data_IF_160692420712
#
_entry.id   IF_160692420712
#
_cell.length_a   1.000
_cell.length_b   1.000
_cell.length_c   1.000
_cell.angle_alpha   90.00
_cell.angle_beta   90.00
_cell.angle_gamma   90.00
#
_symmetry.space_group_name_H-M   'P 1'
#
loop_
_entity.id
_entity.type
_entity.pdbx_description
1 polymer ?
#
# COMPACT_ATOMS: atom_id res chain seq x y z
N UNK A 1 -43.67 -13.94 -33.71
CA UNK A 1 -42.29 -14.09 -33.94
C UNK A 1 -41.81 -12.39 -33.82
N UNK A 2 -41.74 -12.27 -32.65
CA UNK A 2 -41.26 -10.42 -32.85
C UNK A 2 -39.82 -10.44 -32.02
N UNK A 3 -38.83 -10.12 -32.39
CA UNK A 3 -37.21 -9.83 -31.80
C UNK A 3 -37.31 -8.69 -31.63
N UNK A 4 -36.77 -8.80 -30.29
CA UNK A 4 -36.34 -7.64 -29.32
C UNK A 4 -35.16 -7.73 -28.99
N UNK A 5 -34.69 -6.18 -29.81
CA UNK A 5 -33.08 -5.94 -29.92
C UNK A 5 -32.87 -4.60 -28.74
N UNK A 6 -32.70 -5.51 -27.82
CA UNK A 6 -31.47 -4.18 -26.48
C UNK A 6 -30.46 -3.56 -27.17
N UNK A 7 -30.79 -2.37 -27.03
CA UNK A 7 -29.34 -1.58 -27.49
C UNK A 7 -28.79 -1.01 -26.18
N UNK A 8 -27.98 -1.70 -25.51
CA UNK A 8 -27.12 -1.29 -24.50
C UNK A 8 -26.60 -0.01 -25.13
N UNK A 9 -26.80 1.12 -24.40
CA UNK A 9 -26.10 2.29 -24.51
C UNK A 9 -24.97 2.46 -23.37
N UNK A 10 -23.58 2.60 -23.90
CA UNK A 10 -22.72 2.76 -23.48
C UNK A 10 -22.63 4.51 -22.94
N UNK A 11 -22.58 4.79 -21.86
CA UNK A 11 -22.06 5.91 -21.10
C UNK A 11 -20.67 6.12 -21.55
N UNK A 12 -20.94 7.51 -21.59
CA UNK A 12 -19.12 8.15 -22.59
C UNK A 12 -18.21 8.15 -21.37
N UNK A 13 -17.24 8.48 -21.63
CA UNK A 13 -15.63 8.32 -20.45
C UNK A 13 -15.96 9.51 -19.58
N UNK A 14 -15.87 9.54 -18.19
CA UNK A 14 -15.27 10.37 -17.04
C UNK A 14 -13.85 10.74 -17.35
N UNK A 15 -13.80 11.56 -17.99
CA UNK A 15 -12.35 12.50 -18.23
C UNK A 15 -12.26 13.21 -16.55
N UNK A 16 -11.67 12.28 -15.72
CA UNK A 16 -10.84 12.88 -14.70
C UNK A 16 -10.13 14.04 -14.50
N UNK A 17 -9.82 14.76 -15.83
CA UNK A 17 -9.24 16.08 -15.83
C UNK A 17 -10.15 17.08 -15.96
N UNK A 18 -10.92 17.07 -14.72
CA UNK A 18 -11.84 17.86 -13.68
C UNK A 18 -10.81 18.86 -13.40
N UNK A 19 -11.06 20.12 -13.75
CA UNK A 19 -10.24 21.42 -13.69
C UNK A 19 -10.99 21.85 -12.25
N UNK A 20 -10.97 21.92 -11.51
CA UNK A 20 -11.55 22.22 -10.32
C UNK A 20 -11.90 23.47 -9.70
N UNK A 21 -12.77 23.94 -9.65
CA UNK A 21 -12.81 25.29 -8.93
C UNK A 21 -12.40 25.78 -8.24
N UNK A 22 -11.72 26.83 -7.97
CA UNK A 22 -10.76 27.12 -7.19
C UNK A 22 -10.03 27.31 -5.44
N UNK A 23 -11.25 26.23 -5.18
CA UNK A 23 -11.77 25.72 -3.87
C UNK A 23 -11.78 24.40 -3.63
N UNK A 24 -11.30 23.50 -4.24
CA UNK A 24 -11.36 21.99 -4.89
C UNK A 24 -9.70 21.41 -4.50
N UNK A 25 -9.97 20.63 -3.31
CA UNK A 25 -8.88 20.24 -2.53
C UNK A 25 -8.45 19.27 -3.86
N UNK A 26 -7.07 19.15 -4.08
CA UNK A 26 -6.57 18.50 -5.05
C UNK A 26 -6.48 16.85 -4.49
N UNK A 27 -7.51 16.13 -5.37
CA UNK A 27 -7.68 14.81 -4.69
C UNK A 27 -6.53 14.07 -4.88
N UNK A 28 -5.81 13.75 -5.72
CA UNK A 28 -4.73 13.69 -6.07
C UNK A 28 -3.49 13.48 -5.28
N UNK A 29 -3.09 14.53 -4.74
CA UNK A 29 -2.53 14.53 -3.54
C UNK A 29 -2.41 13.89 -2.32
N UNK A 30 -4.28 13.85 -2.21
CA UNK A 30 -4.67 13.36 -1.14
C UNK A 30 -4.31 11.51 -0.98
N UNK A 31 -4.33 11.26 -2.67
CA UNK A 31 -4.30 10.10 -2.35
C UNK A 31 -2.70 9.49 -2.43
N UNK A 32 -1.62 10.89 -2.74
CA UNK A 32 -0.16 10.26 -2.71
C UNK A 32 -0.03 10.20 -1.45
N UNK A 33 -0.75 10.98 -0.66
CA UNK A 33 -0.04 11.31 0.90
C UNK A 33 -0.43 9.77 1.64
N UNK A 34 -1.52 9.78 1.03
CA UNK A 34 -2.00 7.96 1.51
C UNK A 34 -1.48 7.05 1.49
N UNK A 35 -0.56 6.85 -0.03
CA UNK A 35 0.40 5.89 -0.40
C UNK A 35 1.80 6.37 0.14
N UNK A 36 2.28 7.11 0.22
CA UNK A 36 3.32 7.43 1.06
C UNK A 36 3.58 7.18 2.30
N UNK A 37 2.10 7.12 3.25
CA UNK A 37 1.89 6.87 4.90
C UNK A 37 2.19 5.63 4.60
N UNK A 38 1.29 4.44 3.77
CA UNK A 38 1.03 2.78 3.65
C UNK A 38 2.80 2.33 2.92
N UNK A 39 3.41 3.57 2.33
CA UNK A 39 5.19 3.24 2.10
C UNK A 39 6.02 3.38 3.38
N UNK A 40 5.78 4.17 3.98
CA UNK A 40 6.35 4.44 5.24
C UNK A 40 6.39 3.62 6.75
N UNK A 41 4.60 2.35 6.71
CA UNK A 41 4.66 1.54 7.44
C UNK A 41 5.18 0.47 6.87
N UNK A 42 5.44 0.18 5.79
CA UNK A 42 6.02 -0.69 4.90
C UNK A 42 7.60 -0.99 5.47
N UNK A 43 8.44 0.54 5.54
CA UNK A 43 9.47 1.22 5.70
C UNK A 43 9.99 0.50 7.42
N UNK A 44 8.85 0.24 8.06
CA UNK A 44 9.34 0.92 9.77
C UNK A 44 9.69 2.60 9.88
N UNK A 45 9.20 3.22 9.21
CA UNK A 45 9.18 4.71 9.65
C UNK A 45 8.31 5.37 10.67
N UNK A 46 7.91 5.21 11.39
CA UNK A 46 6.35 5.85 12.29
C UNK A 46 6.71 7.11 12.49
N UNK A 47 7.93 8.10 12.11
CA UNK A 47 7.57 9.70 11.97
C UNK A 47 7.19 9.61 10.79
N UNK A 48 7.52 9.00 9.61
CA UNK A 48 7.15 9.57 8.46
C UNK A 48 5.62 9.18 8.07
N UNK A 49 5.07 8.19 8.50
CA UNK A 49 3.99 7.67 8.80
C UNK A 49 2.70 9.00 9.39
N UNK A 50 3.18 9.18 10.74
CA UNK A 50 2.54 10.33 11.57
C UNK A 50 2.46 11.61 10.48
N UNK A 51 3.78 12.21 9.83
CA UNK A 51 3.62 13.14 9.41
C UNK A 51 2.79 13.03 8.00
N UNK A 52 2.82 11.93 7.23
CA UNK A 52 1.96 12.04 5.64
C UNK A 52 0.27 11.85 6.85
N UNK A 53 0.01 11.03 7.01
CA UNK A 53 -1.18 11.25 7.54
C UNK A 53 -1.37 12.31 8.46
N UNK A 54 -0.57 13.41 8.96
CA UNK A 54 -0.95 14.51 9.28
C UNK A 54 -1.31 15.42 8.77
N UNK A 55 -0.69 15.70 7.64
CA UNK A 55 -0.81 16.48 6.20
C UNK A 55 -2.37 15.85 5.87
N UNK A 56 -2.61 14.57 5.40
CA UNK A 56 -3.65 14.08 4.77
C UNK A 56 -4.67 14.53 5.93
N UNK A 57 -4.86 14.30 7.16
CA UNK A 57 -5.95 15.12 8.20
C UNK A 57 -6.24 16.50 7.85
N UNK A 58 -4.87 17.32 7.89
CA UNK A 58 -5.10 19.08 7.39
C UNK A 58 -6.06 19.01 6.30
N UNK A 59 -5.55 18.62 4.71
CA UNK A 59 -6.06 18.24 3.75
C UNK A 59 -7.49 17.99 3.94
N UNK A 60 -8.06 16.88 4.14
CA UNK A 60 -9.29 16.22 4.49
C UNK A 60 -9.98 16.64 5.56
N UNK A 61 -9.88 17.83 6.58
CA UNK A 61 -10.72 18.64 6.95
C UNK A 61 -11.02 19.92 6.32
N UNK A 62 -9.89 20.04 4.66
CA UNK A 62 -10.28 21.38 4.34
C UNK A 62 -11.25 21.13 2.93
N UNK A 63 -11.84 19.93 3.12
CA UNK A 63 -12.56 19.48 1.93
C UNK A 63 -13.99 20.13 2.13
N UNK A 64 -14.63 20.93 1.77
CA UNK A 64 -16.15 21.16 1.99
C UNK A 64 -17.43 20.46 1.07
N UNK A 65 -18.30 19.65 1.64
CA UNK A 65 -18.90 18.35 0.64
C UNK A 65 -19.87 19.43 0.61
N UNK A 66 -20.60 19.59 -0.59
CA UNK A 66 -22.38 20.29 -0.91
C UNK A 66 -23.33 19.28 -1.08
N UNK A 67 -23.42 18.26 -0.44
CA UNK A 67 -24.36 17.24 -0.11
C UNK A 67 -23.83 16.45 1.39
N UNK A 68 -24.91 15.92 2.04
CA UNK A 68 -24.46 14.93 3.54
C UNK A 68 -24.00 13.90 2.63
N UNK A 69 -23.99 13.48 1.98
CA UNK A 69 -23.61 11.95 1.63
C UNK A 69 -21.76 12.12 1.77
N UNK A 70 -21.78 12.63 0.87
CA UNK A 70 -20.17 13.38 0.65
C UNK A 70 -19.77 13.87 2.09
N UNK A 71 -20.02 14.51 2.91
CA UNK A 71 -19.78 15.38 4.26
C UNK A 71 -19.60 13.84 4.76
N UNK A 72 -20.18 12.44 5.03
CA UNK A 72 -20.41 11.56 5.65
C UNK A 72 -19.08 10.81 5.40
N UNK A 73 -18.59 10.21 4.06
CA UNK A 73 -17.63 10.00 3.67
C UNK A 73 -16.37 10.39 3.98
N UNK A 74 -16.24 11.78 3.97
CA UNK A 74 -15.34 12.68 4.63
C UNK A 74 -14.89 12.54 5.95
N UNK A 75 -16.41 12.36 7.25
CA UNK A 75 -16.25 12.33 7.90
C UNK A 75 -15.21 11.20 8.70
N UNK A 76 -15.80 10.00 7.58
CA UNK A 76 -15.30 8.46 7.81
C UNK A 76 -13.59 8.52 7.37
N UNK A 77 -13.50 9.05 6.62
CA UNK A 77 -11.79 9.19 6.03
C UNK A 77 -11.23 10.19 7.02
N UNK A 78 -11.88 11.48 8.06
CA UNK A 78 -11.24 11.94 9.11
C UNK A 78 -10.89 11.20 10.36
N UNK A 79 -11.92 10.21 10.38
CA UNK A 79 -12.03 9.55 11.31
C UNK A 79 -10.94 8.24 11.29
N UNK A 80 -10.70 7.67 10.18
CA UNK A 80 -9.50 6.99 9.24
C UNK A 80 -8.36 7.67 9.55
N UNK A 81 -8.07 8.15 9.44
CA UNK A 81 -6.65 8.90 9.52
C UNK A 81 -6.39 9.77 10.88
N UNK A 82 -7.17 9.96 12.12
CA UNK A 82 -7.15 10.03 13.26
C UNK A 82 -6.60 8.45 14.27
N UNK A 83 -7.59 7.92 13.51
CA UNK A 83 -7.11 6.43 14.31
C UNK A 83 -5.66 5.58 14.32
N UNK A 84 -5.20 6.20 13.09
CA UNK A 84 -3.61 6.14 13.01
C UNK A 84 -3.06 7.33 14.27
N UNK A 85 -3.00 8.24 13.70
CA UNK A 85 -2.63 9.71 14.33
C UNK A 85 -2.81 9.35 16.17
N UNK A 86 -3.68 8.99 16.72
CA UNK A 86 -3.89 8.72 17.60
C UNK A 86 -3.43 7.17 18.53
N UNK A 87 -2.90 6.67 17.25
CA UNK A 87 -2.23 5.04 17.70
C UNK A 87 -1.38 5.79 18.83
N UNK A 88 -0.68 4.33 19.72
CA UNK A 88 -0.10 4.49 20.71
C UNK A 88 0.79 3.34 20.34
N UNK A 89 0.67 2.66 19.00
CA UNK A 89 1.85 1.72 18.91
C UNK A 89 1.78 1.60 16.82
N UNK A 90 3.04 0.40 16.46
CA UNK A 90 2.95 0.88 15.33
C UNK A 90 1.61 0.03 14.86
N UNK A 91 0.93 -1.51 15.31
CA UNK A 91 0.10 -2.09 14.67
C UNK A 91 -1.23 -1.12 14.54
N UNK A 92 -1.27 0.04 15.34
CA UNK A 92 -2.90 0.50 15.16
C UNK A 92 -2.46 1.82 14.26
N UNK A 93 -1.06 2.31 13.99
CA UNK A 93 -0.54 3.08 12.94
C UNK A 93 -1.33 2.11 11.80
N UNK A 94 -0.37 0.83 11.57
CA UNK A 94 -0.58 0.22 10.26
C UNK A 94 -2.08 0.17 10.15
N UNK A 95 -3.29 -0.06 11.15
CA UNK A 95 -4.71 -0.31 10.99
C UNK A 95 -5.18 0.94 10.68
N UNK A 96 -4.85 1.93 10.99
CA UNK A 96 -5.18 3.43 10.48
C UNK A 96 -4.94 3.48 9.04
N UNK A 97 -4.07 3.64 8.65
CA UNK A 97 -3.68 3.33 7.65
C UNK A 97 -4.35 2.61 6.21
N UNK A 98 -4.84 1.09 6.79
CA UNK A 98 -5.70 0.27 6.09
C UNK A 98 -6.65 1.03 5.99
N UNK A 99 -7.78 1.36 7.40
CA UNK A 99 -8.80 2.30 7.26
C UNK A 99 -9.07 3.11 6.49
N UNK A 100 -7.83 4.17 6.17
CA UNK A 100 -7.42 5.15 5.35
C UNK A 100 -8.17 4.51 3.75
N UNK A 101 -7.49 3.83 3.48
CA UNK A 101 -7.54 3.17 1.81
C UNK A 101 -9.09 2.80 2.09
N UNK A 102 -9.76 1.79 3.17
CA UNK A 102 -11.13 1.68 2.68
C UNK A 102 -12.06 2.78 2.69
N UNK A 103 -11.92 4.02 3.78
CA UNK A 103 -12.32 4.89 3.22
C UNK A 103 -12.54 5.57 2.37
N UNK A 104 -11.60 5.56 1.44
CA UNK A 104 -11.48 5.98 -0.12
C UNK A 104 -12.05 5.09 -0.70
N UNK A 105 -12.16 4.13 -0.47
CA UNK A 105 -13.55 2.97 -1.06
C UNK A 105 -14.56 3.24 -1.14
N UNK A 106 -15.07 3.72 -0.05
CA UNK A 106 -15.95 3.76 0.88
C UNK A 106 -16.94 4.94 -0.26
N UNK A 107 -16.71 6.21 -0.15
CA UNK A 107 -16.31 7.52 -1.10
C UNK A 107 -16.78 6.96 -2.79
N UNK A 108 -15.59 6.26 -2.44
CA UNK A 108 -15.79 6.24 -4.43
C UNK A 108 -16.46 4.90 -5.16
N UNK A 109 -17.11 4.20 -4.42
CA UNK A 109 -18.00 3.25 -4.61
C UNK A 109 -19.38 4.31 -4.50
N UNK A 110 -19.95 4.33 -3.69
CA UNK A 110 -21.01 5.40 -3.45
C UNK A 110 -21.20 6.87 -4.49
N UNK A 111 -19.85 7.66 -4.71
CA UNK A 111 -19.99 8.09 -5.91
C UNK A 111 -19.94 7.35 -7.59
N UNK A 112 -20.11 6.27 -7.38
CA UNK A 112 -20.03 5.09 -8.90
C UNK A 112 -18.59 5.43 -9.62
N UNK A 113 -17.78 5.96 -9.25
CA UNK A 113 -16.53 6.37 -9.07
C UNK A 113 -15.86 4.81 -9.81
N UNK A 114 -14.77 4.81 -11.21
CA UNK A 114 -14.04 3.88 -11.48
C UNK A 114 -12.41 4.61 -11.79
N UNK A 115 -11.53 3.70 -10.55
CA UNK A 115 -10.74 3.92 -11.12
C UNK A 115 -10.14 3.07 -11.95
N UNK A 116 -9.20 3.06 -12.95
CA UNK A 116 -7.91 1.82 -13.59
C UNK A 116 -6.88 2.26 -13.38
N UNK A 117 -6.39 0.91 -12.88
CA UNK A 117 -5.12 0.79 -12.80
C UNK A 117 -4.40 0.14 -13.46
N UNK A 118 -5.03 -0.73 -14.82
CA UNK A 118 -4.82 -2.10 -15.76
C UNK A 118 -4.70 -3.63 -15.11
N UNK A 119 -4.43 -3.97 -15.66
CA UNK A 119 -4.40 -5.61 -15.12
C UNK A 119 -2.68 -5.84 -15.44
N UNK A 120 -1.85 -5.07 -14.30
CA UNK A 120 -0.80 -5.73 -14.83
C UNK A 120 -0.13 -7.02 -13.80
N UNK A 121 0.01 -8.12 -14.54
CA UNK A 121 0.19 -9.38 -14.07
C UNK A 121 1.04 -8.68 -13.18
N UNK A 122 1.55 -10.29 -11.87
CA UNK A 122 2.62 -10.01 -11.00
C UNK A 122 3.81 -10.48 -11.34
N UNK A 123 5.10 -9.60 -11.23
CA UNK A 123 6.51 -10.28 -11.39
C UNK A 123 6.69 -11.38 -11.29
N UNK A 124 7.61 -12.28 -12.50
CA UNK A 124 7.91 -12.91 -12.74
C UNK A 124 9.00 -13.29 -11.37
N UNK A 125 10.17 -12.37 -11.42
CA UNK A 125 11.02 -12.81 -10.88
C UNK A 125 11.52 -11.55 -8.91
N UNK A 126 11.52 -12.15 -8.37
CA UNK A 126 12.13 -11.37 -7.15
C UNK A 126 10.79 -11.50 -6.05
N UNK A 127 10.93 -12.64 -4.90
CA UNK A 127 10.14 -12.65 -4.76
C UNK A 127 9.51 -11.49 -3.49
N UNK A 128 9.92 -10.42 -3.03
CA UNK A 128 9.75 -9.37 -2.63
C UNK A 128 9.14 -8.23 -3.58
N UNK A 129 9.75 -8.35 -4.74
CA UNK A 129 8.53 -7.78 -5.80
C UNK A 129 7.57 -8.06 -6.10
N UNK A 130 7.31 -9.27 -5.64
CA UNK A 130 6.06 -9.95 -5.68
C UNK A 130 5.31 -9.98 -4.55
N UNK A 131 5.75 -9.69 -3.47
CA UNK A 131 4.77 -9.36 -2.57
C UNK A 131 4.20 -8.18 -2.48
N UNK A 132 5.51 -7.01 -2.52
CA UNK A 132 5.11 -5.40 -2.84
C UNK A 132 4.09 -5.13 -3.96
N UNK A 133 4.12 -6.08 -5.30
CA UNK A 133 3.11 -6.02 -6.04
C UNK A 133 1.70 -6.20 -5.41
N UNK A 134 1.54 -7.51 -4.57
CA UNK A 134 0.23 -7.84 -3.80
C UNK A 134 0.07 -6.63 -2.63
N UNK A 135 1.00 -6.23 -2.28
CA UNK A 135 0.60 -5.07 -1.07
C UNK A 135 -0.29 -4.19 -1.88
N UNK A 136 0.52 -4.02 -2.93
CA UNK A 136 -0.29 -2.51 -3.61
C UNK A 136 -1.36 -2.80 -4.68
N UNK A 137 -1.80 -4.34 -5.06
CA UNK A 137 -3.19 -4.56 -5.62
C UNK A 137 -4.32 -4.95 -4.42
N UNK A 138 -3.96 -4.86 -3.17
CA UNK A 138 -4.68 -4.66 -2.02
C UNK A 138 -4.81 -3.36 -1.77
N UNK A 139 -4.27 -2.29 -2.02
CA UNK A 139 -4.14 -1.51 -1.46
C UNK A 139 -5.19 -0.23 -2.64
N UNK A 140 -4.93 -0.91 -3.80
CA UNK A 140 -5.56 -0.19 -4.87
C UNK A 140 -7.23 -0.79 -5.07
N UNK A 141 -7.00 -1.71 -4.44
CA UNK A 141 -8.60 -2.50 -4.06
C UNK A 141 -9.70 -2.09 -3.18
N UNK A 142 -8.87 -1.81 -2.08
CA UNK A 142 -9.36 -0.91 -0.88
C UNK A 142 -10.17 0.15 -1.40
N UNK A 143 -8.67 1.30 -1.73
CA UNK A 143 -8.92 2.40 -2.85
C UNK A 143 -10.29 2.38 -3.78
N UNK A 144 -10.16 1.55 -4.61
CA UNK A 144 -11.18 1.44 -5.61
C UNK A 144 -12.93 0.80 -5.48
N UNK A 145 -12.63 0.39 -4.12
CA UNK A 145 -13.78 -0.56 -3.83
C UNK A 145 -13.97 -1.94 -5.22
N UNK A 146 -12.64 -2.64 -5.62
CA UNK A 146 -12.60 -3.46 -6.02
C UNK A 146 -11.82 -4.96 -5.16
N UNK A 147 -13.10 -5.47 -4.78
CA UNK A 147 -13.00 -6.64 -3.75
C UNK A 147 -11.92 -7.80 -4.67
N UNK A 148 -12.37 -7.78 -6.13
CA UNK A 148 -11.17 -8.21 -7.35
C UNK A 148 -9.60 -8.11 -7.02
N UNK A 149 -9.34 -6.88 -7.17
CA UNK A 149 -8.17 -6.88 -6.84
C UNK A 149 -7.42 -6.54 -5.85
N UNK A 150 -8.64 -6.81 -4.46
CA UNK A 150 -8.03 -6.78 -3.31
C UNK A 150 -7.50 -8.82 -2.93
N UNK A 151 -8.53 -9.61 -3.41
CA UNK A 151 -8.56 -10.78 -3.37
C UNK A 151 -7.22 -11.73 -4.21
N UNK A 152 -6.76 -11.11 -5.32
CA UNK A 152 -6.04 -10.72 -5.90
C UNK A 152 -3.97 -10.78 -5.53
N UNK A 153 -4.71 -9.39 -4.83
CA UNK A 153 -3.20 -9.49 -4.12
C UNK A 153 -3.02 -10.31 -2.84
N UNK A 154 -4.08 -10.57 -2.19
CA UNK A 154 -3.85 -11.63 -1.20
C UNK A 154 -3.71 -12.90 -1.80
N UNK A 155 -4.21 -13.34 -2.48
CA UNK A 155 -3.85 -14.58 -3.37
C UNK A 155 -2.60 -14.38 -3.86
N UNK A 156 -1.47 -13.76 -4.42
CA UNK A 156 -0.29 -13.62 -4.84
C UNK A 156 0.69 -13.88 -3.41
N UNK A 157 0.68 -12.53 -2.65
CA UNK A 157 1.19 -12.94 -0.77
C UNK A 157 0.78 -14.27 -0.78
N UNK A 158 -0.08 -14.88 0.14
CA UNK A 158 -0.41 -16.32 0.16
C UNK A 158 0.49 -17.12 -0.86
N UNK A 159 0.76 -17.22 -1.51
CA UNK A 159 1.79 -17.60 -2.95
C UNK A 159 3.29 -17.79 -2.62
N UNK A 160 3.58 -16.41 -2.36
CA UNK A 160 4.66 -16.31 -2.39
C UNK A 160 5.87 -16.77 -1.08
N UNK A 161 6.82 -17.32 -1.31
CA UNK A 161 7.66 -17.84 -0.93
C UNK A 161 8.91 -16.88 -0.76
N UNK A 162 9.33 -16.05 0.63
CA UNK A 162 10.51 -15.18 0.91
C UNK A 162 11.68 -15.52 1.15
N UNK A 163 11.37 -16.69 1.78
CA UNK A 163 12.70 -16.88 2.45
C UNK A 163 13.95 -17.72 1.34
N UNK A 164 14.77 -17.53 0.58
CA UNK A 164 15.25 -18.44 0.04
C UNK A 164 15.62 -20.03 0.56
N UNK A 165 15.81 -21.15 -0.15
CA UNK A 165 16.06 -22.46 0.29
C UNK A 165 17.48 -22.65 1.30
N UNK A 166 18.55 -21.70 1.09
CA UNK A 166 19.58 -21.72 1.79
C UNK A 166 20.01 -19.80 2.33
N UNK A 167 19.73 -19.18 3.07
CA UNK A 167 20.53 -18.34 4.05
C UNK A 167 21.62 -18.85 4.78
N UNK A 168 22.90 -17.68 4.78
CA UNK A 168 24.18 -17.66 5.54
C UNK A 168 24.21 -18.43 7.37
N UNK A 169 22.69 -17.35 7.62
CA UNK A 169 22.87 -17.75 9.34
C UNK A 169 21.29 -18.32 9.49
N UNK A 170 21.22 -19.82 10.16
CA UNK A 170 20.18 -20.05 10.51
C UNK A 170 19.27 -19.65 11.93
N UNK A 171 20.01 -18.79 12.35
CA UNK A 171 18.76 -17.77 13.60
C UNK A 171 18.02 -16.90 12.72
N UNK A 172 18.55 -16.18 11.71
CA UNK A 172 17.84 -15.37 10.64
C UNK A 172 16.33 -15.94 9.78
N UNK A 173 17.34 -17.36 9.45
CA UNK A 173 16.54 -17.74 8.56
C UNK A 173 14.90 -18.51 9.55
N UNK A 174 15.13 -18.69 10.65
CA UNK A 174 14.14 -19.03 11.68
C UNK A 174 13.39 -17.95 12.01
N UNK A 175 13.67 -16.71 12.17
CA UNK A 175 13.09 -15.78 12.47
C UNK A 175 11.72 -15.58 11.19
N UNK A 176 12.70 -15.40 10.04
CA UNK A 176 12.42 -15.27 8.66
C UNK A 176 11.09 -15.68 8.00
N UNK A 177 11.46 -17.54 8.46
CA UNK A 177 10.56 -18.47 8.05
C UNK A 177 8.95 -18.07 8.95
N UNK A 178 9.54 -17.68 10.44
CA UNK A 178 8.16 -17.53 10.92
C UNK A 178 6.85 -16.34 10.68
N UNK A 179 7.93 -15.48 9.95
CA UNK A 179 7.04 -14.26 9.72
C UNK A 179 6.78 -14.37 8.23
N UNK A 180 7.14 -15.14 7.22
CA UNK A 180 6.83 -15.32 6.34
C UNK A 180 5.74 -16.65 6.19
N UNK A 181 5.42 -17.55 7.33
CA UNK A 181 4.72 -18.10 7.70
C UNK A 181 3.54 -17.39 7.73
N UNK A 182 3.12 -16.42 9.21
CA UNK A 182 2.16 -15.56 9.06
C UNK A 182 1.47 -14.88 8.53
N UNK A 183 2.61 -14.04 7.14
CA UNK A 183 2.42 -13.43 6.36
C UNK A 183 1.33 -14.42 5.35
N UNK A 184 1.64 -15.47 5.10
CA UNK A 184 1.09 -16.40 4.44
C UNK A 184 -0.04 -17.02 4.39
N UNK A 185 0.16 -17.12 5.89
CA UNK A 185 -1.69 -17.44 6.93
C UNK A 185 -2.57 -16.88 6.60
N UNK A 186 -1.79 -15.48 7.05
CA UNK A 186 -2.85 -14.17 7.32
C UNK A 186 -3.23 -14.14 5.58
N UNK A 187 -2.60 -13.92 4.26
CA UNK A 187 -3.10 -13.55 3.41
C UNK A 187 -4.12 -14.83 2.92
N UNK A 188 -4.01 -16.00 3.16
CA UNK A 188 -4.80 -17.09 2.76
C UNK A 188 -6.35 -17.08 3.15
N UNK A 189 -6.09 -16.46 4.39
CA UNK A 189 -7.50 -16.67 5.27
C UNK A 189 -8.31 -15.83 4.88
N UNK A 190 -8.01 -14.46 4.16
CA UNK A 190 -8.79 -13.23 3.54
C UNK A 190 -8.95 -13.40 1.99
N UNK A 191 -8.01 -14.58 1.30
CA UNK A 191 -7.65 -14.35 0.02
C UNK A 191 -9.60 -14.94 -0.76
N UNK A 192 -10.27 -15.58 0.31
CA UNK A 192 -11.39 -16.18 0.28
C UNK A 192 -12.26 -15.09 -0.33
N UNK A 193 -13.16 -15.86 -1.55
CA UNK A 193 -14.58 -15.59 -1.89
C UNK A 193 -15.65 -14.54 -0.92
N UNK A 194 -15.27 -15.40 0.17
CA UNK A 194 -16.47 -14.90 1.36
C UNK A 194 -15.87 -14.22 2.56
N UNK A 195 -14.77 -13.94 2.44
CA UNK A 195 -14.37 -12.97 3.55
C UNK A 195 -15.01 -11.60 3.53
N UNK A 196 -15.01 -11.06 4.85
CA UNK A 196 -15.99 -9.89 4.37
C UNK A 196 -14.87 -8.14 4.49
N UNK A 197 -15.08 -7.30 3.91
CA UNK A 197 -14.80 -6.06 3.93
C UNK A 197 -13.79 -5.85 5.40
N UNK A 198 -14.18 -5.62 6.18
CA UNK A 198 -13.88 -5.74 7.37
C UNK A 198 -12.81 -7.02 7.81
N UNK A 199 -12.91 -7.90 7.10
CA UNK A 199 -11.45 -8.72 7.91
C UNK A 199 -10.90 -8.42 6.70
N UNK A 200 -10.87 -8.31 5.59
CA UNK A 200 -9.50 -7.44 4.57
C UNK A 200 -8.62 -6.02 5.13
N UNK A 201 -9.92 -5.02 5.38
CA UNK A 201 -9.06 -4.32 5.95
C UNK A 201 -8.07 -4.51 7.60
N UNK A 202 -8.74 -5.29 7.94
CA UNK A 202 -8.29 -5.50 9.27
C UNK A 202 -6.75 -6.59 8.77
N UNK A 203 -6.76 -7.82 8.11
CA UNK A 203 -5.80 -8.43 7.07
C UNK A 203 -4.77 -7.63 6.85
N UNK A 204 -5.15 -6.51 5.93
CA UNK A 204 -4.49 -5.57 4.78
C UNK A 204 -3.60 -4.53 6.79
N UNK A 205 -3.92 -4.23 7.76
CA UNK A 205 -3.55 -3.66 8.56
C UNK A 205 -2.43 -4.66 9.23
N UNK A 206 -2.69 -5.55 9.27
CA UNK A 206 -1.79 -6.69 9.66
C UNK A 206 -0.65 -7.04 8.88
N UNK A 207 -0.89 -7.16 8.05
CA UNK A 207 0.32 -7.02 6.76
C UNK A 207 1.53 -6.08 7.15
N UNK A 208 0.93 -4.78 6.66
CA UNK A 208 1.46 -3.87 7.11
C UNK A 208 2.80 -4.12 8.01
N UNK A 209 1.80 -4.01 9.61
CA UNK A 209 2.68 -4.44 10.35
C UNK A 209 3.73 -5.93 10.52
N UNK A 210 3.32 -6.88 10.19
CA UNK A 210 4.14 -7.44 9.66
C UNK A 210 5.30 -7.48 8.85
N UNK A 211 5.11 -6.47 7.68
CA UNK A 211 6.09 -6.39 6.68
C UNK A 211 6.95 -5.42 7.30
N UNK A 212 6.49 -3.95 8.09
CA UNK A 212 7.74 -3.54 9.00
C UNK A 212 8.49 -4.00 9.89
N UNK A 213 7.30 -5.03 11.01
CA UNK A 213 8.52 -5.76 11.36
C UNK A 213 9.84 -6.81 10.86
N UNK A 214 9.67 -7.17 9.90
CA UNK A 214 10.42 -8.25 8.77
C UNK A 214 11.39 -7.24 8.73
N UNK A 215 11.30 -6.05 7.97
CA UNK A 215 12.58 -5.10 7.49
C UNK A 215 12.99 -4.06 8.40
N UNK A 216 12.27 -4.03 9.41
CA UNK A 216 13.22 -3.21 10.75
C UNK A 216 14.36 -4.41 11.07
N UNK A 217 14.22 -5.76 11.22
CA UNK A 217 14.79 -6.48 11.46
C UNK A 217 16.47 -7.22 10.66
N UNK A 218 15.70 -6.98 9.13
CA UNK A 218 16.22 -7.45 7.71
C UNK A 218 17.15 -6.21 7.74
N UNK A 219 17.93 -4.73 8.19
CA UNK A 219 18.31 -3.83 8.22
C UNK A 219 17.78 -2.97 7.23
N UNK A 220 16.08 -3.00 6.96
CA UNK A 220 15.40 -1.46 5.99
C UNK A 220 14.83 -2.28 5.42
N UNK A 221 13.48 -1.36 5.06
CA UNK A 221 12.80 -1.68 3.65
C UNK A 221 13.40 -1.40 2.64
N UNK A 222 13.08 -1.85 1.46
CA UNK A 222 13.62 -0.86 0.07
C UNK A 222 13.69 0.88 0.59
N UNK A 223 14.89 1.00 0.03
CA UNK A 223 15.04 2.54 -0.06
C UNK A 223 14.08 3.45 -0.71
N UNK A 224 13.14 3.18 -1.76
CA UNK A 224 12.28 3.66 -2.69
C UNK A 224 11.98 2.30 -3.71
N UNK A 225 11.01 1.89 -4.20
CA UNK A 225 11.05 0.91 -5.06
C UNK A 225 11.40 1.46 -6.27
N UNK A 226 12.57 1.44 -7.05
CA UNK A 226 12.62 1.56 -8.50
C UNK A 226 12.17 0.69 -9.14
N UNK A 227 10.59 0.86 -9.25
CA UNK A 227 9.86 0.90 -10.62
C UNK A 227 8.77 1.55 -10.87
N UNK A 228 8.94 2.65 -10.28
CA UNK A 228 8.18 3.91 -11.04
C UNK A 228 8.63 4.82 -12.31
N UNK A 229 8.05 4.74 -12.86
CA UNK A 229 8.55 5.26 -14.30
C UNK A 229 9.14 6.63 -14.17
N UNK A 230 10.38 6.27 -13.70
CA UNK A 230 11.45 7.86 -13.53
C UNK A 230 11.93 7.86 -11.64
N UNK A 231 12.03 6.59 -11.59
CA UNK A 231 12.83 6.13 -10.21
C UNK A 231 14.54 5.97 -10.95
N UNK A 232 14.99 6.67 -10.90
CA UNK A 232 16.63 5.91 -10.84
C UNK A 232 17.21 4.76 -9.91
N UNK A 233 17.30 3.36 -10.35
CA UNK A 233 17.78 2.36 -9.93
C UNK A 233 19.12 2.86 -8.76
N UNK A 234 18.68 2.55 -7.48
CA UNK A 234 19.79 2.57 -6.93
C UNK A 234 21.57 2.13 -7.63
N UNK A 235 22.32 3.16 -7.57
CA UNK A 235 23.65 2.42 -8.21
C UNK A 235 23.66 1.46 -7.37
N UNK A 236 24.47 0.09 -7.88
CA UNK A 236 24.57 -0.80 -7.64
C UNK A 236 25.65 -0.21 -6.44
N UNK A 237 25.85 -0.43 -4.85
CA UNK A 237 26.82 0.43 -4.62
C UNK A 237 27.67 -0.27 -5.00
N UNK A 238 28.67 0.25 -5.61
CA UNK A 238 30.63 -0.47 -5.96
C UNK A 238 30.75 -0.77 -4.22
N UNK A 239 31.21 -2.00 -4.31
CA UNK A 239 32.19 -1.96 -2.68
C UNK A 239 33.36 -1.04 -3.31
N UNK A 240 33.11 -0.24 -2.25
CA UNK A 240 34.29 0.76 -2.14
C UNK A 240 35.55 0.00 -2.25
N UNK A 241 36.08 0.66 -3.50
CA UNK A 241 37.34 0.08 -3.98
C UNK A 241 38.50 0.58 -2.69
N UNK A 242 38.76 -0.58 -1.88
CA UNK A 242 39.64 -0.31 -0.86
C UNK A 242 40.60 0.66 -1.25
N UNK A 243 41.05 1.79 -0.46
CA UNK A 243 42.43 2.74 -0.27
C UNK A 243 43.35 1.94 -0.78
N UNK A 244 44.13 1.53 -1.77
CA UNK A 244 45.25 0.94 -1.84
C UNK A 244 46.46 1.55 -1.61
N UNK A 245 46.48 2.77 -1.09
CA UNK A 245 48.10 3.43 -0.27
C UNK A 245 47.49 3.52 1.10
N UNK A 246 47.08 3.08 1.60
CA UNK A 246 47.44 2.60 2.92
C UNK A 246 48.66 1.62 3.21
N UNK A 247 50.00 1.44 2.52
CA UNK A 247 50.99 0.76 2.86
C UNK A 247 51.90 1.94 3.09
N UNK A 248 52.55 2.61 3.86
CA UNK A 248 53.68 2.99 4.01
C UNK A 248 53.57 4.31 4.95
N UNK A 249 54.08 4.23 6.14
CA UNK A 249 55.24 4.97 7.05
C UNK A 249 55.65 4.12 8.24
N UNK A 250 56.65 3.32 7.91
CA UNK A 250 57.49 2.73 9.68
C UNK A 250 59.14 3.56 8.94
N UNK A 251 59.47 4.11 9.77
CA UNK A 251 60.78 4.87 9.54
C UNK A 251 60.64 6.48 9.64
N UNK A 252 61.15 7.46 10.90
CA UNK A 252 62.32 7.22 11.89
C UNK A 252 62.24 7.46 13.32
#
# INVERSE_FOLDING_TARGET
MTTLLLLVACAPDVDLNLNPPANHVDLGLGYERAEAARDAVIRGAPGEVLDHLRTLWVEANQIYPDDDDQAAAQRELVSAVETGLHSSNFAGLAQGVAATGAACGGCHADAGAKLDRGSATPPEDGSMRRHYWGIDRIWYGLVAADTGAVQEGFTVIAKTRLVPDRPEDPAILTKARHLEVQVNQLAATVASEGSSDAARVQAYGQLLETCSTCHAWAGGGPPKWVGEPGAAQPDAAQPEAGDPDAAGSEGE
#
